data_IF_226191411547
#
_entry.id   IF_226191411547
#
_cell.length_a   1.000
_cell.length_b   1.000
_cell.length_c   1.000
_cell.angle_alpha   90.00
_cell.angle_beta   90.00
_cell.angle_gamma   90.00
#
_symmetry.space_group_name_H-M   'P 1'
#
loop_
_entity.id
_entity.type
_entity.pdbx_description
1 polymer ?
#
# COMPACT_ATOMS: atom_id res chain seq x y z
N UNK A 1 31.61 -19.72 55.47
CA UNK A 1 30.49 -20.08 56.55
C UNK A 1 29.43 -20.44 55.56
N UNK A 2 29.42 -21.83 56.15
CA UNK A 2 28.66 -22.82 55.27
C UNK A 2 26.88 -22.85 56.03
N UNK A 3 25.57 -22.37 55.60
CA UNK A 3 25.20 -23.32 55.41
C UNK A 3 23.70 -23.64 54.76
N UNK A 4 22.80 -24.26 54.07
CA UNK A 4 21.79 -24.96 53.29
C UNK A 4 20.82 -25.16 54.74
N UNK A 5 19.51 -25.05 54.70
CA UNK A 5 18.65 -25.81 55.47
C UNK A 5 17.19 -25.36 54.32
N UNK A 6 16.78 -25.97 53.17
CA UNK A 6 15.71 -27.42 53.33
C UNK A 6 14.62 -28.05 54.12
N UNK A 7 14.03 -27.94 53.66
CA UNK A 7 11.92 -28.29 53.96
C UNK A 7 11.22 -27.65 54.01
N UNK A 8 10.05 -27.71 53.46
CA UNK A 8 9.25 -29.24 53.52
C UNK A 8 8.06 -28.69 52.09
N UNK A 9 8.06 -30.47 51.60
CA UNK A 9 7.12 -30.31 50.85
C UNK A 9 5.83 -31.27 51.93
N UNK A 10 4.67 -31.59 51.67
CA UNK A 10 3.60 -32.66 52.05
C UNK A 10 3.28 -32.86 50.88
N UNK A 11 3.27 -34.23 50.31
CA UNK A 11 2.45 -35.21 49.65
C UNK A 11 1.38 -35.47 50.25
N UNK A 12 0.01 -36.19 49.89
CA UNK A 12 -0.75 -37.02 49.80
C UNK A 12 -1.83 -37.16 48.62
N UNK A 13 -1.53 -38.57 47.77
CA UNK A 13 -3.15 -39.03 47.18
C UNK A 13 -4.28 -38.15 46.98
N UNK A 14 -4.33 -38.44 45.70
CA UNK A 14 -5.26 -38.99 45.00
C UNK A 14 -5.46 -39.34 43.73
N UNK A 15 -5.97 -40.51 43.13
CA UNK A 15 -6.00 -41.25 42.03
C UNK A 15 -6.61 -41.23 40.71
N UNK A 16 -6.46 -41.09 39.92
CA UNK A 16 -7.12 -41.28 38.19
C UNK A 16 -8.33 -40.63 38.18
N UNK A 17 -8.57 -40.12 36.82
CA UNK A 17 -8.32 -40.77 34.72
C UNK A 17 -8.36 -39.29 34.43
N UNK A 18 -8.08 -39.45 33.14
CA UNK A 18 -8.62 -38.70 31.82
C UNK A 18 -7.54 -37.28 31.20
N UNK A 19 -7.11 -37.72 30.42
CA UNK A 19 -5.81 -37.17 29.51
C UNK A 19 -6.28 -35.74 28.80
N UNK A 20 -5.66 -34.70 29.41
CA UNK A 20 -5.75 -33.70 28.83
C UNK A 20 -4.03 -33.46 28.41
N UNK A 21 -3.07 -33.08 27.70
CA UNK A 21 -1.97 -32.59 27.73
C UNK A 21 -1.82 -31.11 27.99
N UNK A 22 -1.96 -30.56 28.82
CA UNK A 22 -1.68 -29.15 29.00
C UNK A 22 0.11 -29.21 29.03
N UNK A 23 0.76 -28.64 27.57
CA UNK A 23 2.13 -27.61 27.83
C UNK A 23 2.31 -26.92 28.52
N UNK A 24 3.18 -27.32 29.75
CA UNK A 24 3.81 -26.63 30.63
C UNK A 24 5.05 -25.52 29.79
N UNK A 25 4.64 -24.56 29.97
CA UNK A 25 5.37 -23.41 30.28
C UNK A 25 6.66 -23.48 31.07
N UNK A 26 7.80 -23.70 30.23
CA UNK A 26 9.10 -23.32 30.94
C UNK A 26 9.91 -21.82 30.39
N UNK A 27 9.95 -20.55 31.03
CA UNK A 27 10.26 -19.73 30.69
C UNK A 27 11.84 -19.79 30.71
N UNK A 28 12.60 -19.82 29.91
CA UNK A 28 14.25 -19.55 29.45
C UNK A 28 14.47 -18.34 28.61
N UNK A 29 14.95 -17.26 28.52
CA UNK A 29 15.57 -16.39 28.05
C UNK A 29 15.90 -16.51 26.92
N UNK A 30 15.50 -16.07 25.76
CA UNK A 30 16.61 -15.30 24.76
C UNK A 30 15.67 -14.55 23.98
N UNK A 31 16.58 -12.75 24.36
CA UNK A 31 15.94 -11.87 23.70
C UNK A 31 16.43 -11.68 22.20
N UNK A 32 15.78 -11.75 21.00
CA UNK A 32 15.81 -11.37 20.00
C UNK A 32 14.76 -12.37 18.66
N UNK A 33 13.50 -12.12 19.12
CA UNK A 33 12.31 -12.88 18.14
C UNK A 33 11.13 -11.64 17.65
N UNK A 34 11.53 -10.91 16.86
CA UNK A 34 10.63 -10.37 15.90
C UNK A 34 9.91 -11.27 15.02
N UNK A 35 8.65 -11.90 15.58
CA UNK A 35 8.18 -12.74 14.45
C UNK A 35 7.11 -11.77 13.66
N UNK A 36 7.18 -11.47 13.01
CA UNK A 36 6.39 -10.87 11.85
C UNK A 36 5.40 -12.45 11.13
N UNK A 37 4.11 -12.05 12.23
CA UNK A 37 3.08 -13.04 11.39
C UNK A 37 2.16 -12.06 10.74
N UNK A 38 2.71 -12.48 9.23
CA UNK A 38 1.92 -11.65 8.19
C UNK A 38 1.26 -13.57 7.32
N UNK A 39 -0.17 -13.62 7.75
CA UNK A 39 -0.56 -14.41 6.88
C UNK A 39 -1.43 -14.63 5.93
N UNK A 40 -0.50 -14.08 4.75
CA UNK A 40 -1.32 -14.48 3.37
C UNK A 40 -1.25 -15.65 3.16
N UNK A 41 -1.78 -16.05 2.31
CA UNK A 41 -2.42 -17.47 2.10
C UNK A 41 -0.77 -18.49 1.20
N UNK A 42 0.17 -17.45 1.10
CA UNK A 42 1.33 -17.93 0.56
C UNK A 42 2.69 -17.43 1.21
N UNK A 43 2.12 -17.16 2.61
CA UNK A 43 3.05 -16.74 3.91
C UNK A 43 2.97 -17.77 5.03
N UNK A 44 3.71 -17.45 6.20
CA UNK A 44 3.16 -17.96 7.70
C UNK A 44 4.21 -18.83 7.55
N UNK A 45 5.23 -19.14 6.95
CA UNK A 45 6.42 -20.40 6.65
C UNK A 45 7.60 -19.65 7.41
N UNK A 46 8.71 -20.22 7.80
CA UNK A 46 10.12 -20.11 7.84
C UNK A 46 10.80 -20.28 6.73
N UNK A 47 10.83 -19.23 6.42
CA UNK A 47 12.22 -19.82 4.56
C UNK A 47 13.52 -19.58 5.19
N UNK A 48 13.94 -19.29 6.01
CA UNK A 48 15.51 -19.49 6.34
C UNK A 48 15.66 -19.25 8.20
N UNK A 49 16.10 -19.75 8.79
CA UNK A 49 16.66 -19.45 10.34
C UNK A 49 18.07 -19.87 10.29
N UNK A 50 18.78 -19.13 10.87
CA UNK A 50 20.45 -19.11 10.66
C UNK A 50 21.66 -17.73 10.60
N UNK A 51 22.23 -18.12 10.33
CA UNK A 51 23.16 -16.87 10.30
C UNK A 51 23.28 -16.20 9.12
N UNK A 52 23.13 -14.63 9.09
CA UNK A 52 23.20 -13.71 7.96
C UNK A 52 23.57 -14.07 6.80
N UNK A 53 25.28 -14.25 6.65
CA UNK A 53 25.89 -15.19 5.84
C UNK A 53 25.61 -16.17 4.77
N UNK A 54 24.62 -16.85 5.51
CA UNK A 54 23.83 -18.12 4.69
C UNK A 54 22.85 -17.75 3.83
N UNK A 55 22.16 -16.68 4.32
CA UNK A 55 20.76 -16.31 3.57
C UNK A 55 20.85 -16.85 2.28
N UNK A 56 21.90 -16.23 1.93
CA UNK A 56 22.13 -16.72 0.16
C UNK A 56 21.75 -17.84 -0.54
N UNK A 57 22.17 -18.85 0.45
CA UNK A 57 22.25 -20.02 -0.03
C UNK A 57 21.06 -20.90 -0.12
N UNK A 58 20.22 -20.22 0.41
CA UNK A 58 18.92 -20.49 0.77
C UNK A 58 18.07 -20.53 -0.71
N UNK A 59 17.50 -21.40 -1.09
CA UNK A 59 16.95 -21.80 -2.32
C UNK A 59 15.51 -21.25 -2.32
N UNK A 60 14.96 -20.96 -1.63
CA UNK A 60 13.60 -20.57 -1.68
C UNK A 60 13.57 -19.15 -1.00
N UNK A 61 14.82 -18.47 -0.37
CA UNK A 61 14.41 -17.54 -0.13
C UNK A 61 14.52 -15.47 -1.20
N UNK A 62 13.20 -15.05 -1.23
CA UNK A 62 13.21 -14.05 -1.90
C UNK A 62 14.31 -13.01 -1.57
N UNK A 63 14.57 -12.89 -0.21
CA UNK A 63 15.08 -12.02 0.45
C UNK A 63 16.86 -12.41 0.38
N UNK A 64 17.19 -13.77 0.39
CA UNK A 64 18.48 -14.18 -0.05
C UNK A 64 18.82 -13.76 -1.71
N UNK A 65 17.87 -14.11 -2.27
CA UNK A 65 17.89 -14.16 -4.06
C UNK A 65 18.34 -12.17 -4.56
N UNK A 66 17.48 -11.27 -3.23
CA UNK A 66 17.99 -10.12 -3.61
C UNK A 66 19.36 -9.63 -2.89
N UNK A 67 19.82 -10.36 -2.14
CA UNK A 67 20.96 -9.89 -1.33
C UNK A 67 22.06 -10.96 -2.15
N UNK A 68 22.02 -11.74 -2.85
CA UNK A 68 22.76 -12.37 -3.63
C UNK A 68 23.00 -11.85 -4.99
N UNK A 69 22.12 -10.87 -5.33
CA UNK A 69 22.20 -10.05 -6.46
C UNK A 69 21.22 -10.94 -8.00
N UNK A 70 20.95 -12.29 -7.77
CA UNK A 70 20.09 -12.90 -8.39
C UNK A 70 18.94 -12.29 -8.86
N UNK A 71 18.50 -11.56 -8.11
CA UNK A 71 17.45 -10.89 -8.44
C UNK A 71 17.76 -9.08 -7.68
N UNK A 72 17.23 -8.44 -9.00
CA UNK A 72 17.65 -6.84 -8.65
C UNK A 72 16.25 -5.66 -9.20
N UNK A 73 16.72 -4.84 -8.47
CA UNK A 73 15.74 -3.70 -9.14
C UNK A 73 16.42 -3.12 -10.49
N UNK A 74 16.16 -3.20 -11.84
CA UNK A 74 16.80 -3.21 -12.94
C UNK A 74 17.03 -0.93 -12.75
N UNK A 75 18.11 -0.74 -13.19
CA UNK A 75 18.05 0.67 -13.66
C UNK A 75 17.52 1.02 -15.06
N UNK A 76 16.65 1.91 -14.97
CA UNK A 76 16.06 2.21 -16.43
C UNK A 76 16.57 2.23 -17.73
N UNK A 77 16.85 1.31 -18.75
CA UNK A 77 17.39 1.80 -20.08
C UNK A 77 17.59 3.08 -20.37
N UNK A 78 16.30 3.58 -20.52
CA UNK A 78 16.48 5.20 -20.77
C UNK A 78 15.27 5.56 -19.58
N UNK A 79 15.74 6.99 -19.68
CA UNK A 79 15.53 7.91 -18.79
C UNK A 79 14.51 8.71 -19.86
N UNK A 80 13.56 9.29 -19.22
CA UNK A 80 12.14 10.37 -20.07
C UNK A 80 12.55 11.37 -20.18
N UNK A 81 12.62 12.38 -21.11
CA UNK A 81 13.17 13.47 -21.08
C UNK A 81 12.46 14.78 -20.88
N UNK A 82 13.49 14.84 -19.93
CA UNK A 82 12.85 16.47 -19.34
C UNK A 82 13.07 17.53 -20.18
N UNK A 83 11.69 17.77 -20.26
CA UNK A 83 11.42 19.21 -21.10
C UNK A 83 10.86 20.62 -20.58
N UNK A 84 12.33 21.50 -20.39
CA UNK A 84 12.24 23.07 -19.71
C UNK A 84 11.22 23.68 -19.94
N UNK A 85 10.44 23.19 -21.42
CA UNK A 85 8.93 23.90 -21.60
C UNK A 85 7.73 23.59 -20.32
N UNK A 86 8.04 22.34 -19.71
CA UNK A 86 7.36 21.54 -18.98
C UNK A 86 7.59 21.29 -17.20
N UNK A 87 7.33 22.44 -16.42
CA UNK A 87 7.71 22.30 -15.37
C UNK A 87 7.33 23.26 -13.96
N UNK A 88 7.04 23.13 -13.07
CA UNK A 88 6.43 23.33 -11.89
C UNK A 88 7.94 24.28 -11.22
N UNK A 89 7.79 25.63 -10.57
CA UNK A 89 8.76 26.41 -10.29
C UNK A 89 8.31 26.78 -8.92
N UNK A 90 8.99 26.76 -7.71
CA UNK A 90 8.89 27.08 -6.27
C UNK A 90 9.78 28.43 -6.20
N UNK A 91 9.47 29.70 -6.03
CA UNK A 91 10.44 30.50 -6.18
C UNK A 91 10.58 31.02 -4.64
N UNK A 92 11.30 31.21 -3.80
CA UNK A 92 11.93 32.05 -2.49
C UNK A 92 10.77 31.43 -1.89
N UNK A 93 11.49 29.99 -1.28
CA UNK A 93 10.62 28.81 -0.35
C UNK A 93 11.60 28.89 0.72
N UNK A 94 10.59 29.26 1.82
CA UNK A 94 11.08 30.69 3.30
C UNK A 94 10.75 29.38 4.86
N UNK A 95 9.75 28.48 4.19
CA UNK A 95 9.09 27.96 5.61
C UNK A 95 10.30 27.13 6.01
N UNK A 96 9.96 26.73 7.40
CA UNK A 96 10.81 26.55 8.41
C UNK A 96 12.71 26.71 8.22
N UNK A 97 13.89 25.73 8.00
CA UNK A 97 14.65 25.87 7.49
C UNK A 97 15.11 26.17 5.79
N UNK A 98 14.17 26.19 5.25
CA UNK A 98 14.33 26.58 3.65
C UNK A 98 15.06 28.10 3.66
N UNK A 99 16.22 28.03 2.63
CA UNK A 99 17.26 29.36 2.43
C UNK A 99 16.42 30.36 1.33
N UNK A 100 15.78 30.27 1.32
CA UNK A 100 15.06 31.80 -0.32
C UNK A 100 15.11 31.02 -1.48
N UNK A 101 15.10 29.07 -1.11
CA UNK A 101 15.64 28.48 -2.63
C UNK A 101 14.31 28.66 -3.68
N UNK A 102 14.63 28.67 -5.22
CA UNK A 102 13.96 28.20 -5.95
C UNK A 102 14.33 27.23 -6.58
N UNK A 103 13.63 26.32 -6.57
CA UNK A 103 13.92 25.14 -7.67
C UNK A 103 12.57 25.35 -8.77
N UNK A 104 13.07 23.69 -9.63
CA UNK A 104 12.11 23.28 -10.82
C UNK A 104 11.97 21.83 -10.10
N UNK A 105 10.27 21.77 -10.89
CA UNK A 105 9.81 20.30 -10.67
C UNK A 105 9.52 20.19 -12.61
N UNK A 106 10.24 19.00 -13.16
CA UNK A 106 9.50 18.70 -13.92
C UNK A 106 8.29 17.95 -14.42
N UNK A 107 7.97 18.28 -15.56
CA UNK A 107 6.28 17.36 -15.41
C UNK A 107 6.44 16.15 -17.07
N UNK A 108 5.59 15.19 -16.58
CA UNK A 108 5.83 14.15 -17.53
C UNK A 108 7.00 13.09 -17.39
N UNK A 109 7.69 13.29 -16.01
CA UNK A 109 8.61 12.27 -15.78
C UNK A 109 8.57 12.08 -13.87
N UNK A 110 9.08 11.00 -13.52
CA UNK A 110 9.70 10.59 -12.25
C UNK A 110 10.78 11.78 -11.72
N UNK A 111 9.84 12.38 -10.82
CA UNK A 111 11.09 13.79 -10.10
C UNK A 111 11.20 12.95 -8.48
N UNK A 112 12.56 12.50 -8.40
CA UNK A 112 13.00 12.28 -6.87
C UNK A 112 13.41 13.36 -5.93
N UNK A 113 12.68 13.53 -4.82
CA UNK A 113 13.44 14.62 -3.73
C UNK A 113 14.20 13.69 -3.05
N UNK A 114 15.39 14.55 -2.49
CA UNK A 114 16.12 13.41 -1.90
C UNK A 114 17.09 13.98 -0.86
N UNK A 115 17.78 13.42 -0.15
CA UNK A 115 18.80 14.44 0.80
C UNK A 115 18.69 13.72 2.18
N UNK A 116 19.45 14.24 3.42
CA UNK A 116 19.38 13.54 4.91
C UNK A 116 18.28 13.92 5.28
N UNK A 117 18.07 13.27 6.61
CA UNK A 117 16.88 13.45 7.29
C UNK A 117 16.94 15.14 8.21
N UNK A 118 15.55 16.02 8.35
CA UNK A 118 15.88 17.29 8.35
C UNK A 118 16.06 18.20 7.37
N UNK A 119 16.93 17.76 6.36
CA UNK A 119 16.92 18.44 5.11
C UNK A 119 16.48 19.72 4.50
N UNK A 120 14.92 19.61 4.85
CA UNK A 120 13.47 20.71 4.43
C UNK A 120 12.88 19.84 2.75
N UNK A 121 13.13 18.71 2.93
CA UNK A 121 12.25 17.64 1.81
C UNK A 121 10.83 18.09 1.72
N UNK A 122 10.29 17.29 3.19
CA UNK A 122 8.85 17.60 3.54
C UNK A 122 7.92 18.93 3.37
N UNK A 123 9.15 19.80 3.98
CA UNK A 123 8.78 21.32 4.25
C UNK A 123 8.72 21.97 2.39
N UNK A 124 9.28 21.23 1.93
CA UNK A 124 9.55 22.16 0.46
C UNK A 124 8.37 21.18 -0.35
N UNK A 125 8.00 20.09 -0.20
CA UNK A 125 6.86 18.95 -1.40
C UNK A 125 5.32 19.54 -0.36
N UNK A 126 5.64 18.78 0.93
CA UNK A 126 4.18 18.78 1.19
C UNK A 126 3.84 20.07 2.34
N UNK A 127 4.60 20.98 2.47
CA UNK A 127 3.96 21.93 3.41
C UNK A 127 3.90 23.46 2.26
N UNK A 128 4.74 23.46 0.77
CA UNK A 128 4.59 24.95 0.20
C UNK A 128 3.88 24.16 -1.28
N UNK A 129 4.75 22.67 -1.93
CA UNK A 129 4.56 22.79 -3.31
C UNK A 129 2.70 22.14 -3.31
N UNK A 130 2.60 20.85 -2.31
CA UNK A 130 1.34 20.14 -2.43
C UNK A 130 0.34 21.41 -2.04
N UNK A 131 0.04 22.27 -1.19
CA UNK A 131 -0.92 23.01 -0.74
C UNK A 131 -1.64 23.78 -1.51
N UNK A 132 -0.32 24.37 -2.41
CA UNK A 132 -0.30 25.67 -3.65
C UNK A 132 -1.31 25.13 -4.99
N UNK A 133 -1.13 23.73 -4.58
CA UNK A 133 -1.18 23.19 -5.94
C UNK A 133 -2.59 22.67 -5.68
N UNK A 134 -3.07 21.87 -4.14
CA UNK A 134 -3.87 21.71 -3.78
C UNK A 134 -5.29 22.55 -3.57
N UNK A 135 -5.04 23.63 -3.40
CA UNK A 135 -5.68 24.88 -3.22
C UNK A 135 -6.51 25.68 -4.99
N UNK A 136 -4.97 25.74 -5.85
CA UNK A 136 -5.81 26.06 -6.88
C UNK A 136 -5.79 25.20 -7.83
N UNK A 137 -5.82 23.38 -7.93
CA UNK A 137 -6.39 23.02 -8.64
C UNK A 137 -7.43 22.00 -8.01
N UNK A 138 -7.29 21.90 -6.81
CA UNK A 138 -8.11 20.94 -6.21
C UNK A 138 -9.09 21.48 -5.44
N UNK A 139 -9.13 23.32 -5.04
CA UNK A 139 -10.26 23.53 -4.37
C UNK A 139 -10.49 23.61 -2.90
N UNK A 140 -8.90 23.13 -2.71
CA UNK A 140 -8.96 22.76 -1.35
C UNK A 140 -8.04 23.89 -0.43
N UNK A 141 -8.50 24.30 0.31
CA UNK A 141 -8.16 25.51 1.40
C UNK A 141 -7.27 25.14 2.66
N UNK A 142 -5.60 24.90 2.22
CA UNK A 142 -4.77 24.83 2.68
C UNK A 142 -3.72 25.87 3.08
N UNK A 143 -3.68 26.26 4.29
CA UNK A 143 -2.74 27.13 3.16
C UNK A 143 -1.09 27.21 3.72
N UNK A 144 -0.87 27.40 2.27
CA UNK A 144 0.65 26.97 1.94
C UNK A 144 1.70 27.69 2.92
N UNK A 145 2.79 26.80 2.94
CA UNK A 145 3.64 27.43 4.27
C UNK A 145 4.64 29.08 3.36
N UNK A 146 5.72 29.33 3.98
CA UNK A 146 6.35 31.01 3.57
C UNK A 146 6.66 30.62 1.72
N UNK A 147 6.68 31.27 1.13
CA UNK A 147 6.49 31.22 -0.45
C UNK A 147 6.83 32.39 -0.92
N UNK A 148 7.34 32.74 -1.84
CA UNK A 148 7.32 33.92 -2.84
C UNK A 148 5.60 33.70 -3.69
N UNK A 149 6.26 32.60 -4.60
CA UNK A 149 5.37 31.97 -5.75
C UNK A 149 5.40 30.63 -6.03
N UNK A 150 4.55 30.11 -6.61
CA UNK A 150 4.56 28.65 -7.53
C UNK A 150 4.25 29.23 -8.86
N UNK A 151 5.07 28.76 -9.72
CA UNK A 151 4.98 29.15 -11.34
C UNK A 151 4.57 27.69 -12.26
N UNK A 152 3.80 27.96 -13.13
CA UNK A 152 3.39 26.94 -14.11
C UNK A 152 2.21 25.81 -13.60
N UNK A 153 1.20 26.38 -12.79
CA UNK A 153 0.32 25.36 -11.84
C UNK A 153 -0.64 25.14 -12.97
N UNK A 154 -1.19 25.94 -13.50
CA UNK A 154 -1.99 25.81 -15.31
C UNK A 154 -0.85 24.64 -16.01
N UNK A 155 -0.31 23.76 -15.67
CA UNK A 155 0.16 22.97 -16.63
C UNK A 155 -0.45 21.14 -16.14
N UNK A 156 -1.01 21.59 -14.51
CA UNK A 156 -1.89 20.13 -14.26
C UNK A 156 -3.03 20.26 -13.95
N UNK A 157 -3.73 19.60 -13.83
CA UNK A 157 -5.25 19.65 -14.14
C UNK A 157 -5.56 19.06 -12.43
N UNK A 158 -4.49 18.32 -11.97
CA UNK A 158 -5.06 17.85 -10.50
C UNK A 158 -3.91 17.86 -9.98
N UNK A 159 -3.81 17.82 -8.41
CA UNK A 159 -2.82 17.12 -7.51
C UNK A 159 -3.13 16.33 -6.75
N UNK A 160 -2.61 15.19 -6.35
CA UNK A 160 -2.82 13.78 -5.83
C UNK A 160 -1.99 13.56 -4.64
N UNK A 161 -2.26 13.61 -3.51
CA UNK A 161 -0.62 13.65 -2.48
C UNK A 161 -1.49 12.18 -1.94
N UNK A 162 -0.38 10.99 -1.88
CA UNK A 162 -0.55 9.79 -1.51
C UNK A 162 0.37 9.44 0.00
N UNK A 163 -0.12 9.71 0.75
CA UNK A 163 0.19 9.48 1.88
C UNK A 163 0.26 8.63 2.24
N UNK A 164 0.79 7.52 3.68
CA UNK A 164 0.92 6.60 4.35
C UNK A 164 0.09 6.37 4.73
N UNK A 165 -0.89 7.26 5.03
CA UNK A 165 -2.11 7.02 6.17
C UNK A 165 -2.88 5.42 5.68
N UNK A 166 -3.99 4.46 6.74
CA UNK A 166 -4.22 3.16 6.20
C UNK A 166 -5.53 3.53 5.17
N UNK A 167 -5.52 2.61 4.40
CA UNK A 167 -6.89 2.88 3.70
C UNK A 167 -8.17 2.65 4.32
N UNK A 168 -8.82 3.52 4.97
CA UNK A 168 -9.68 3.42 5.86
C UNK A 168 -10.00 2.41 6.79
N UNK A 169 -9.82 3.12 8.17
CA UNK A 169 -10.04 2.60 9.24
C UNK A 169 -11.14 1.87 9.35
N UNK A 170 -12.17 1.63 8.51
CA UNK A 170 -13.44 0.87 8.76
C UNK A 170 -13.12 -0.25 7.79
N UNK A 171 -13.26 -1.54 8.74
CA UNK A 171 -13.51 -2.96 8.35
C UNK A 171 -14.84 -3.22 6.51
N UNK A 172 -15.47 -1.99 6.92
CA UNK A 172 -16.16 -2.17 5.94
C UNK A 172 -15.23 -1.77 4.39
N UNK A 173 -14.19 -1.18 4.41
CA UNK A 173 -13.22 -0.87 3.27
C UNK A 173 -12.89 -2.12 2.97
N UNK A 174 -12.63 -2.74 1.59
CA UNK A 174 -12.05 -3.64 1.03
C UNK A 174 -11.32 -3.08 -0.36
N UNK A 175 -10.35 -4.14 -0.84
CA UNK A 175 -9.73 -4.30 -2.33
C UNK A 175 -11.29 -4.10 -3.78
N UNK A 176 -12.07 -4.63 -3.71
CA UNK A 176 -13.08 -4.19 -4.29
C UNK A 176 -14.22 -3.27 -4.86
N UNK A 177 -14.26 -2.53 -3.45
CA UNK A 177 -14.92 -1.25 -2.92
C UNK A 177 -13.64 -0.11 -3.15
N UNK A 178 -12.52 -0.31 -3.34
CA UNK A 178 -11.78 0.69 -3.21
C UNK A 178 -11.59 1.19 -5.29
N UNK A 179 -11.79 -0.10 -5.96
CA UNK A 179 -11.67 0.19 -7.22
C UNK A 179 -13.19 0.25 -7.84
N UNK A 180 -14.07 0.69 -7.18
CA UNK A 180 -15.41 0.55 -7.39
C UNK A 180 -15.52 -0.45 -8.47
N UNK A 181 -15.44 -2.01 -8.19
CA UNK A 181 -15.71 -2.90 -8.96
C UNK A 181 -17.02 -3.31 -8.46
N UNK A 182 -17.05 -3.48 -7.30
CA UNK A 182 -18.45 -3.81 -6.52
C UNK A 182 -19.16 -3.35 -6.72
N UNK A 183 -19.52 -1.72 -6.85
CA UNK A 183 -21.13 -1.76 -7.92
C UNK A 183 -21.58 -2.11 -9.10
N UNK A 184 -21.04 -3.21 -10.01
CA UNK A 184 -20.47 -3.53 -11.11
C UNK A 184 -21.26 -5.01 -10.87
N UNK A 185 -20.43 -5.72 -8.78
CA UNK A 185 -21.20 -6.83 -8.83
C UNK A 185 -22.52 -6.73 -8.00
N UNK A 186 -22.47 -5.34 -7.61
CA UNK A 186 -23.82 -5.38 -7.10
C UNK A 186 -24.81 -5.19 -8.70
N UNK A 187 -24.93 -4.65 -8.88
CA UNK A 187 -25.88 -4.35 -10.35
C UNK A 187 -26.17 -5.74 -11.01
N UNK A 188 -25.34 -6.63 -11.06
CA UNK A 188 -24.96 -7.94 -11.60
C UNK A 188 -25.65 -9.02 -11.34
N UNK A 189 -25.18 -8.78 -9.47
CA UNK A 189 -26.21 -9.69 -8.85
C UNK A 189 -27.89 -8.97 -8.63
N UNK A 190 -28.40 -8.16 -8.89
CA UNK A 190 -29.70 -7.89 -8.78
C UNK A 190 -30.34 -8.42 -10.21
N UNK A 191 -29.56 -8.23 -11.42
CA UNK A 191 -29.87 -8.27 -12.29
C UNK A 191 -30.69 -10.04 -12.83
N UNK A 192 -29.70 -10.83 -11.88
CA UNK A 192 -30.28 -12.30 -12.09
C UNK A 192 -31.87 -12.44 -12.34
N UNK A 193 -32.06 -13.65 -12.39
CA UNK A 193 -33.86 -14.29 -12.81
C UNK A 193 -34.37 -14.23 -11.08
N UNK A 194 -33.46 -14.85 -10.23
CA UNK A 194 -33.62 -15.22 -9.22
C UNK A 194 -34.12 -13.89 -8.19
N UNK A 195 -33.44 -12.85 -8.10
CA UNK A 195 -33.16 -11.39 -7.65
C UNK A 195 -34.45 -10.53 -8.34
N UNK A 196 -35.10 -10.69 -9.66
CA UNK A 196 -35.48 -9.79 -10.11
C UNK A 196 -36.95 -10.44 -9.79
N UNK A 197 -37.08 -11.62 -9.26
CA UNK A 197 -38.31 -12.36 -9.36
C UNK A 197 -38.94 -11.82 -7.60
N UNK A 198 -37.51 -11.99 -7.10
CA UNK A 198 -37.60 -11.26 -5.25
C UNK A 198 -37.40 -9.74 -5.31
N UNK A 199 -37.54 -9.12 -7.01
CA UNK A 199 -37.51 -7.64 -6.29
C UNK A 199 -36.39 -7.05 -5.70
N UNK A 200 -35.11 -8.00 -5.41
CA UNK A 200 -33.64 -7.19 -5.04
C UNK A 200 -32.92 -6.34 -6.05
N UNK A 201 -32.78 -5.16 -5.29
CA UNK A 201 -32.06 -4.14 -5.77
C UNK A 201 -30.49 -4.14 -5.42
N UNK A 202 -29.59 -3.51 -6.27
CA UNK A 202 -28.21 -3.52 -5.80
C UNK A 202 -27.64 -3.28 -4.21
N UNK A 203 -28.60 -2.17 -3.79
CA UNK A 203 -28.49 -2.16 -2.19
C UNK A 203 -28.31 -3.79 -1.63
N UNK A 204 -29.23 -4.61 -1.70
CA UNK A 204 -29.62 -5.97 -1.24
C UNK A 204 -28.30 -6.91 -1.13
N UNK A 205 -27.15 -6.87 -2.10
CA UNK A 205 -25.85 -6.75 -2.55
C UNK A 205 -25.09 -6.26 -1.98
N UNK A 206 -24.90 -5.22 -0.87
CA UNK A 206 -24.26 -4.62 -0.46
C UNK A 206 -23.90 -4.85 1.32
N UNK A 207 -22.78 -5.35 1.91
CA UNK A 207 -22.92 -5.61 3.03
C UNK A 207 -22.67 -4.27 3.95
N UNK A 208 -22.48 -3.24 2.92
CA UNK A 208 -22.43 -2.11 4.01
C UNK A 208 -24.46 -0.97 4.58
N UNK A 209 -24.85 -1.21 3.51
CA UNK A 209 -26.58 -1.30 3.58
C UNK A 209 -27.22 -1.84 4.23
N UNK A 210 -28.49 -2.02 5.06
CA UNK A 210 -29.69 -2.48 5.98
C UNK A 210 -30.34 -2.84 4.19
N UNK A 211 -30.54 -3.97 4.87
CA UNK A 211 -32.01 -4.81 3.74
C UNK A 211 -30.97 -6.37 3.52
N UNK A 212 -30.01 -6.76 3.04
CA UNK A 212 -29.45 -7.90 2.61
C UNK A 212 -27.95 -8.45 3.48
N UNK A 213 -27.65 -7.31 4.25
CA UNK A 213 -26.46 -7.96 5.10
C UNK A 213 -26.84 -8.54 6.15
N UNK A 214 -26.37 -8.95 7.46
CA UNK A 214 -26.11 -9.70 8.29
C UNK A 214 -26.58 -8.31 9.49
N UNK A 215 -27.38 -8.25 10.24
CA UNK A 215 -27.76 -7.32 11.32
C UNK A 215 -27.20 -7.78 12.41
N UNK A 216 -26.58 -8.53 12.66
CA UNK A 216 -26.13 -8.83 13.98
C UNK A 216 -24.47 -8.97 13.81
N UNK A 217 -23.87 -8.58 12.85
CA UNK A 217 -22.28 -8.03 12.64
C UNK A 217 -22.49 -6.82 12.21
N UNK A 218 -23.41 -6.28 11.75
CA UNK A 218 -24.10 -5.00 10.48
C UNK A 218 -23.25 -5.28 9.12
N UNK A 219 -23.34 -6.51 8.30
CA UNK A 219 -22.07 -6.66 7.44
C UNK A 219 -20.68 -6.69 7.58
N UNK A 220 -20.18 -6.60 8.97
CA UNK A 220 -18.72 -6.96 9.07
C UNK A 220 -18.10 -8.02 8.88
N UNK A 221 -18.65 -9.16 9.43
CA UNK A 221 -18.50 -10.38 8.97
C UNK A 221 -17.52 -11.07 10.94
N UNK A 222 -17.61 -10.04 11.54
CA UNK A 222 -16.90 -10.35 12.74
C UNK A 222 -17.46 -9.78 13.50
N UNK A 223 -17.43 -10.15 14.60
CA UNK A 223 -18.16 -9.21 15.98
C UNK A 223 -16.31 -8.55 16.31
N UNK A 224 -16.42 -7.21 17.23
CA UNK A 224 -15.28 -6.75 18.04
C UNK A 224 -15.93 -7.04 19.37
N UNK A 225 -14.89 -7.40 20.53
CA UNK A 225 -15.44 -7.35 21.53
C UNK A 225 -14.31 -6.50 22.12
N UNK A 226 -14.51 -5.14 22.21
CA UNK A 226 -13.54 -3.78 23.18
C UNK A 226 -12.66 -4.40 24.53
N UNK A 227 -11.75 -4.38 24.77
CA UNK A 227 -11.05 -4.85 25.85
C UNK A 227 -10.61 -3.81 26.71
N UNK A 228 -10.57 -3.54 27.59
CA UNK A 228 -10.13 -1.95 28.50
C UNK A 228 -8.37 -1.95 28.30
N UNK A 229 -8.13 -3.00 28.32
CA UNK A 229 -6.60 -2.71 28.48
C UNK A 229 -5.96 -3.58 27.26
N UNK A 230 -6.46 -4.16 26.55
CA UNK A 230 -5.75 -5.19 25.62
C UNK A 230 -6.21 -4.71 24.47
N UNK A 231 -5.57 -5.17 22.99
CA UNK A 231 -6.35 -5.02 21.96
C UNK A 231 -7.65 -6.00 21.56
N UNK A 232 -8.43 -5.60 20.76
CA UNK A 232 -9.73 -5.64 20.54
C UNK A 232 -9.76 -7.01 19.89
N UNK A 233 -10.95 -7.88 20.71
CA UNK A 233 -10.44 -9.24 19.78
C UNK A 233 -11.71 -9.30 18.92
N UNK A 234 -11.70 -9.77 17.69
CA UNK A 234 -12.65 -9.67 16.67
C UNK A 234 -12.87 -11.44 16.34
N UNK A 235 -14.17 -11.63 16.68
CA UNK A 235 -14.46 -13.14 16.80
C UNK A 235 -15.27 -13.20 15.15
N UNK A 236 -15.31 -14.26 14.44
CA UNK A 236 -16.38 -14.44 13.45
C UNK A 236 -17.76 -14.40 13.90
N UNK A 237 -18.35 -14.04 13.16
CA UNK A 237 -19.88 -13.82 13.05
C UNK A 237 -20.41 -15.46 13.29
N UNK A 238 -21.39 -16.00 14.29
CA UNK A 238 -21.97 -16.59 14.65
C UNK A 238 -23.24 -16.88 13.40
N UNK A 239 -23.77 -15.97 13.61
CA UNK A 239 -24.90 -15.71 12.94
C UNK A 239 -25.09 -16.33 11.16
N UNK A 240 -24.21 -15.32 10.78
CA UNK A 240 -23.75 -15.22 9.36
C UNK A 240 -22.71 -16.33 8.88
N UNK A 241 -21.69 -17.15 9.81
CA UNK A 241 -20.73 -17.81 10.13
C UNK A 241 -19.18 -16.92 9.22
N UNK A 242 -19.01 -15.86 9.16
CA UNK A 242 -18.76 -14.82 8.48
C UNK A 242 -19.00 -14.56 7.11
N UNK A 243 -20.24 -14.58 5.99
CA UNK A 243 -20.35 -14.18 4.96
C UNK A 243 -21.25 -13.30 4.73
N UNK A 244 -21.33 -12.12 6.04
CA UNK A 244 -21.69 -10.94 5.54
C UNK A 244 -23.38 -10.61 5.32
N UNK A 245 -23.90 -11.53 5.01
CA UNK A 245 -25.13 -11.26 4.19
C UNK A 245 -26.51 -13.02 4.94
N UNK A 246 -27.46 -12.02 5.19
CA UNK A 246 -28.46 -12.92 5.27
C UNK A 246 -28.63 -14.06 4.23
N UNK A 247 -29.57 -15.35 4.00
CA UNK A 247 -29.09 -17.03 3.83
C UNK A 247 -30.45 -16.23 2.66
N UNK A 248 -31.04 -15.55 2.80
CA UNK A 248 -32.03 -15.25 1.10
C UNK A 248 -31.13 -14.41 0.28
N UNK A 249 -30.14 -14.13 0.53
CA UNK A 249 -29.62 -12.94 -0.25
C UNK A 249 -28.12 -14.03 -0.77
N UNK A 250 -27.67 -15.38 -0.01
CA UNK A 250 -26.63 -16.17 -0.43
C UNK A 250 -27.38 -17.31 -1.25
N UNK A 251 -28.36 -17.29 -1.06
CA UNK A 251 -29.74 -18.28 -2.57
C UNK A 251 -29.39 -18.11 -4.14
N UNK A 252 -29.07 -16.34 -4.00
CA UNK A 252 -28.38 -16.08 -5.11
C UNK A 252 -27.52 -16.26 -6.12
N UNK A 253 -26.92 -17.02 -7.24
CA UNK A 253 -26.05 -17.07 -7.46
C UNK A 253 -25.69 -17.16 -8.77
N UNK A 254 -24.06 -16.80 -9.29
CA UNK A 254 -24.23 -16.21 -10.91
C UNK A 254 -22.66 -17.54 -11.08
N UNK A 255 -23.22 -18.12 -11.87
CA UNK A 255 -21.70 -19.44 -12.50
C UNK A 255 -21.83 -20.33 -11.11
N UNK A 256 -22.92 -20.44 -10.29
CA UNK A 256 -22.74 -21.68 -9.20
C UNK A 256 -21.85 -20.71 -7.84
N UNK A 257 -21.78 -19.52 -8.01
CA UNK A 257 -21.34 -18.91 -6.74
C UNK A 257 -21.96 -17.41 -6.20
N UNK A 258 -22.36 -17.81 -5.06
CA UNK A 258 -22.63 -16.52 -4.33
C UNK A 258 -22.26 -15.10 -4.30
N UNK A 259 -22.60 -14.40 -3.86
CA UNK A 259 -22.07 -12.89 -3.67
C UNK A 259 -20.99 -13.01 -2.76
N UNK A 260 -20.91 -14.11 -1.56
CA UNK A 260 -20.15 -13.90 -0.53
C UNK A 260 -18.82 -14.85 -0.96
N UNK A 261 -19.31 -16.03 -1.25
CA UNK A 261 -17.80 -16.89 -2.31
C UNK A 261 -17.45 -15.78 -3.28
N UNK A 262 -18.00 -15.58 -3.91
CA UNK A 262 -17.59 -14.44 -4.73
C UNK A 262 -16.40 -13.62 -4.24
N UNK A 263 -16.75 -12.63 -3.21
CA UNK A 263 -16.11 -12.08 -1.99
C UNK A 263 -14.65 -12.35 -1.78
N UNK A 264 -14.87 -13.73 -1.98
CA UNK A 264 -13.97 -14.47 -0.88
C UNK A 264 -12.47 -15.43 -2.05
N UNK A 265 -12.85 -14.77 -3.11
CA UNK A 265 -12.34 -15.30 -4.16
C UNK A 265 -10.84 -13.80 -4.30
N UNK A 266 -9.60 -14.77 -4.60
CA UNK A 266 -8.82 -13.46 -4.87
C UNK A 266 -9.07 -13.10 -6.30
N UNK A 267 -8.12 -11.95 -6.02
CA UNK A 267 -8.25 -10.94 -7.69
C UNK A 267 -8.08 -11.58 -8.80
N UNK A 268 -7.18 -12.96 -9.01
CA UNK A 268 -6.74 -13.52 -9.73
C UNK A 268 -7.75 -13.90 -10.28
N UNK A 269 -7.91 -15.38 -9.33
CA UNK A 269 -9.55 -16.44 -9.55
C UNK A 269 -11.00 -15.54 -10.11
N UNK A 270 -11.28 -14.10 -9.47
CA UNK A 270 -12.14 -13.69 -10.01
C UNK A 270 -11.83 -13.29 -11.74
N UNK A 271 -11.02 -12.22 -11.82
CA UNK A 271 -10.54 -11.75 -12.99
C UNK A 271 -10.58 -12.98 -14.18
N UNK A 272 -10.33 -14.60 -14.17
CA UNK A 272 -11.06 -15.93 -14.48
C UNK A 272 -12.06 -15.68 -15.22
N UNK A 273 -12.74 -15.99 -13.80
CA UNK A 273 -14.34 -16.45 -13.65
C UNK A 273 -15.15 -15.23 -14.02
N UNK A 274 -14.63 -13.89 -14.32
CA UNK A 274 -14.97 -12.88 -15.15
C UNK A 274 -14.51 -12.81 -16.56
N UNK A 275 -13.37 -13.57 -16.81
CA UNK A 275 -13.43 -13.79 -18.56
C UNK A 275 -13.36 -14.93 -19.02
N UNK A 276 -14.22 -15.96 -18.21
CA UNK A 276 -14.57 -17.32 -18.83
C UNK A 276 -16.23 -16.53 -19.65
N UNK A 277 -16.03 -17.70 -20.91
CA UNK A 277 -16.77 -17.28 -21.68
C UNK A 277 -18.28 -18.17 -21.57
N UNK A 278 -18.35 -19.09 -20.83
CA UNK A 278 -19.37 -19.65 -20.61
C UNK A 278 -20.92 -19.18 -20.35
N UNK A 279 -21.20 -17.92 -19.67
CA UNK A 279 -22.11 -17.51 -19.86
C UNK A 279 -21.98 -15.86 -19.93
N UNK A 280 -22.08 -15.07 -20.58
CA UNK A 280 -21.74 -13.64 -20.55
C UNK A 280 -22.83 -12.97 -20.09
N UNK A 281 -22.77 -12.93 -18.81
CA UNK A 281 -23.94 -11.51 -18.48
C UNK A 281 -23.13 -10.29 -18.96
N UNK A 282 -23.81 -9.03 -19.30
CA UNK A 282 -23.33 -8.16 -19.67
C UNK A 282 -22.32 -7.31 -18.85
N UNK A 283 -22.07 -7.16 -17.45
CA UNK A 283 -21.34 -6.44 -17.01
C UNK A 283 -20.29 -7.32 -16.84
N UNK A 284 -19.65 -7.91 -17.09
CA UNK A 284 -18.92 -9.57 -16.64
C UNK A 284 -17.16 -8.45 -17.44
N UNK A 285 -17.10 -7.96 -18.47
CA UNK A 285 -16.15 -7.64 -19.50
C UNK A 285 -15.64 -6.52 -17.96
N UNK A 286 -16.94 -5.30 -17.74
CA UNK A 286 -16.39 -4.35 -17.24
C UNK A 286 -15.74 -4.68 -15.41
N UNK A 287 -16.37 -5.66 -14.99
CA UNK A 287 -15.92 -6.00 -13.68
C UNK A 287 -14.57 -6.35 -13.83
N UNK A 288 -14.17 -7.62 -14.98
CA UNK A 288 -12.38 -7.18 -15.03
C UNK A 288 -11.71 -6.39 -15.11
N UNK A 289 -12.17 -5.41 -15.78
CA UNK A 289 -11.49 -4.11 -16.27
C UNK A 289 -11.27 -3.50 -14.82
N UNK A 290 -12.13 -3.75 -14.23
CA UNK A 290 -11.80 -2.47 -13.04
C UNK A 290 -11.14 -3.65 -11.79
N UNK A 291 -10.90 -5.06 -12.04
CA UNK A 291 -10.36 -5.41 -11.13
C UNK A 291 -8.85 -5.57 -12.00
N UNK A 292 -8.52 -5.65 -12.84
CA UNK A 292 -7.38 -5.69 -13.39
C UNK A 292 -6.08 -4.48 -12.93
N UNK A 293 -6.54 -3.35 -13.10
CA UNK A 293 -5.20 -2.69 -11.74
C UNK A 293 -4.77 -3.22 -10.53
N UNK A 294 -5.41 -4.11 -9.97
CA UNK A 294 -5.23 -4.78 -8.30
C UNK A 294 -4.25 -5.68 -8.95
N UNK A 295 -4.45 -6.76 -10.07
CA UNK A 295 -2.97 -7.64 -10.64
C UNK A 295 -2.34 -7.05 -11.03
N UNK A 296 -2.12 -5.84 -12.00
CA UNK A 296 -1.50 -5.11 -12.38
C UNK A 296 -0.02 -4.74 -11.39
N UNK A 297 -0.52 -4.28 -10.28
CA UNK A 297 -0.14 -3.82 -9.46
C UNK A 297 0.68 -5.05 -7.91
N UNK A 298 0.14 -6.16 -8.43
CA UNK A 298 0.79 -7.46 -8.67
C UNK A 298 -0.34 -7.57 -6.73
N UNK A 299 -1.32 -7.44 -6.31
CA UNK A 299 -2.20 -8.14 -5.28
C UNK A 299 -2.97 -9.33 -5.71
N UNK A 300 -2.60 -9.42 -7.28
CA UNK A 300 -3.06 -10.95 -7.63
C UNK A 300 -4.27 -11.90 -6.67
N UNK A 301 -2.74 -12.05 -5.35
CA UNK A 301 -3.62 -12.64 -4.33
C UNK A 301 -4.38 -12.34 -3.54
N UNK A 302 -4.71 -11.54 -3.01
CA UNK A 302 -5.61 -10.43 -2.69
C UNK A 302 -6.82 -10.75 -2.53
N UNK A 303 -7.70 -11.12 -1.50
CA UNK A 303 -9.30 -11.51 -1.35
C UNK A 303 -10.11 -10.14 -1.88
N UNK A 304 -11.13 -10.28 -2.82
CA UNK A 304 -11.75 -8.99 -2.62
C UNK A 304 -12.59 -8.50 -1.79
N UNK A 305 -13.10 -9.20 -0.65
CA UNK A 305 -13.70 -8.76 0.04
C UNK A 305 -13.15 -9.05 1.53
N UNK A 306 -11.81 -8.98 1.13
CA UNK A 306 -10.73 -9.06 2.54
C UNK A 306 -10.73 -7.52 3.06
N UNK A 307 -10.55 -7.16 4.77
CA UNK A 307 -10.93 -6.15 5.19
C UNK A 307 -9.38 -5.24 4.72
N UNK A 308 -9.72 -3.80 4.52
CA UNK A 308 -8.76 -2.89 4.68
C UNK A 308 -8.06 -2.89 5.90
N UNK A 309 -8.03 -3.63 6.90
CA UNK A 309 -7.69 -3.40 8.47
C UNK A 309 -6.66 -4.41 8.34
N UNK A 310 -6.92 -5.46 7.53
CA UNK A 310 -6.07 -6.55 7.66
C UNK A 310 -5.00 -6.57 6.32
N UNK A 311 -4.64 -5.81 5.84
CA UNK A 311 -4.09 -5.27 4.77
C UNK A 311 -2.31 -4.88 5.54
N UNK A 312 -1.46 -5.05 5.16
CA UNK A 312 -0.06 -5.13 4.92
C UNK A 312 -0.11 -3.26 4.54
N UNK A 313 0.86 -2.90 5.06
CA UNK A 313 0.71 -1.19 4.61
C UNK A 313 1.42 -1.25 2.89
N UNK A 314 2.16 -1.90 2.56
CA UNK A 314 2.42 -2.00 1.44
C UNK A 314 1.58 -2.84 0.49
N UNK A 315 0.22 -3.42 0.66
CA UNK A 315 -0.87 -3.92 -0.12
C UNK A 315 -1.73 -2.86 -0.38
N UNK A 316 -2.07 -2.20 1.04
CA UNK A 316 -2.75 -0.94 1.37
C UNK A 316 -2.61 0.20 0.37
N UNK A 317 -1.47 0.26 0.20
CA UNK A 317 -0.47 1.70 -0.59
C UNK A 317 -0.57 1.19 -2.27
N UNK A 318 -0.50 0.02 -2.52
CA UNK A 318 -0.80 -0.86 -3.96
C UNK A 318 -1.72 -0.58 -4.45
N UNK A 319 -2.98 -1.10 -3.96
CA UNK A 319 -4.62 -0.50 -3.46
C UNK A 319 -4.71 0.38 -3.95
N UNK A 320 -4.48 1.37 -3.47
CA UNK A 320 -4.08 2.93 -3.28
C UNK A 320 -3.91 3.71 -4.65
N UNK A 321 -2.99 2.91 -5.43
CA UNK A 321 -2.46 2.89 -6.69
C UNK A 321 -3.01 2.86 -7.69
N UNK A 322 -3.88 1.47 -7.46
CA UNK A 322 -4.45 0.77 -8.51
C UNK A 322 -6.01 1.38 -8.84
N UNK A 323 -6.48 2.03 -7.57
CA UNK A 323 -7.76 2.93 -7.93
C UNK A 323 -7.32 4.22 -8.61
N UNK A 324 -6.10 4.60 -8.79
CA UNK A 324 -5.80 5.68 -9.85
C UNK A 324 -5.56 5.13 -11.14
N UNK A 325 -5.12 4.06 -11.43
CA UNK A 325 -4.74 3.49 -12.47
C UNK A 325 -6.14 3.08 -13.39
N UNK A 326 -7.28 2.27 -12.32
CA UNK A 326 -8.40 2.23 -12.56
C UNK A 326 -9.30 3.26 -13.21
N UNK A 327 -8.82 4.61 -13.24
CA UNK A 327 -9.50 5.80 -13.87
C UNK A 327 -9.46 6.01 -15.33
N UNK A 328 -8.93 5.58 -15.99
CA UNK A 328 -8.67 5.87 -17.56
C UNK A 328 -8.15 7.05 -17.60
N UNK A 329 -7.76 6.65 -18.79
CA UNK A 329 -7.17 7.68 -19.52
C UNK A 329 -8.30 8.80 -19.44
N UNK A 330 -8.32 9.95 -18.29
CA UNK A 330 -8.65 11.13 -18.37
C UNK A 330 -7.73 11.84 -19.29
N UNK A 331 -7.80 13.16 -20.29
CA UNK A 331 -7.17 13.99 -20.81
C UNK A 331 -6.29 14.76 -19.94
N UNK A 332 -6.89 14.96 -18.75
CA UNK A 332 -6.05 15.33 -17.33
C UNK A 332 -4.89 15.07 -16.92
N UNK A 333 -3.48 15.80 -17.07
CA UNK A 333 -2.42 15.88 -16.04
C UNK A 333 -2.67 15.76 -14.93
N UNK A 334 -2.45 14.92 -13.66
CA UNK A 334 -2.35 14.88 -12.81
C UNK A 334 -0.63 14.75 -12.30
N UNK A 335 -0.49 15.29 -11.14
CA UNK A 335 0.43 15.38 -10.75
C UNK A 335 0.08 14.94 -9.14
N UNK A 336 1.17 13.11 -9.23
CA UNK A 336 1.28 12.94 -7.88
C UNK A 336 2.42 13.35 -7.40
N UNK A 337 2.01 13.31 -5.95
CA UNK A 337 2.57 13.39 -4.63
C UNK A 337 3.13 12.66 -3.86
N UNK A 338 4.54 11.77 -3.61
CA UNK A 338 4.76 10.30 -2.53
C UNK A 338 5.45 10.97 -1.29
N UNK A 339 5.21 10.29 -0.15
CA UNK A 339 5.78 10.67 0.61
C UNK A 339 6.29 9.54 1.16
N UNK A 340 7.98 9.39 0.95
CA UNK A 340 8.38 7.85 1.87
C UNK A 340 7.64 6.39 1.24
N UNK A 341 6.85 6.51 0.08
CA UNK A 341 6.61 5.32 -0.55
C UNK A 341 6.70 3.54 -0.44
N UNK A 342 8.44 3.54 0.24
CA UNK A 342 9.27 2.75 0.56
C UNK A 342 8.94 2.34 1.87
N UNK A 343 8.53 3.14 2.94
CA UNK A 343 8.60 2.86 4.13
C UNK A 343 8.38 1.64 4.77
N UNK A 344 8.60 0.40 5.26
CA UNK A 344 8.34 -1.31 5.60
C UNK A 344 8.24 -1.68 4.49
N UNK A 345 8.50 -1.61 3.42
CA UNK A 345 8.36 -2.75 1.81
C UNK A 345 9.62 -3.22 1.93
N UNK A 346 9.84 -4.46 1.81
CA UNK A 346 10.57 -5.60 1.10
C UNK A 346 10.99 -5.05 -0.34
N UNK A 347 12.22 -5.24 -0.98
CA UNK A 347 13.08 -5.15 -1.88
C UNK A 347 11.80 -5.55 -2.95
N UNK A 348 10.84 -6.33 -2.93
CA UNK A 348 10.12 -7.35 -4.01
C UNK A 348 8.82 -6.11 -4.24
N UNK A 349 8.71 -5.75 -3.02
CA UNK A 349 7.18 -4.80 -3.51
C UNK A 349 7.70 -3.68 -3.86
N UNK A 350 8.88 -3.36 -3.38
CA UNK A 350 9.79 -2.10 -4.31
C UNK A 350 9.16 -1.66 -5.36
N UNK A 351 10.45 -3.28 -6.13
CA UNK A 351 9.85 -3.53 -7.58
C UNK A 351 8.81 -3.66 -8.27
N UNK A 352 7.91 -4.05 -7.48
CA UNK A 352 6.37 -4.19 -8.03
C UNK A 352 5.51 -2.56 -8.02
N UNK A 353 6.02 -1.63 -6.62
CA UNK A 353 5.41 -0.46 -6.56
C UNK A 353 6.34 0.31 -7.80
N UNK A 354 7.22 0.50 -8.39
CA UNK A 354 7.97 1.45 -9.59
C UNK A 354 7.46 0.83 -10.65
N UNK A 355 6.90 -0.26 -11.39
CA UNK A 355 5.98 -0.77 -11.93
C UNK A 355 5.02 0.10 -11.96
N UNK A 356 4.20 -0.20 -10.83
CA UNK A 356 2.43 0.82 -10.53
C UNK A 356 2.82 2.58 -10.91
N UNK A 357 3.91 2.49 -10.72
CA UNK A 357 4.69 4.68 -10.72
C UNK A 357 5.00 4.41 -12.51
N UNK A 358 5.54 3.17 -13.12
CA UNK A 358 5.63 3.23 -14.51
C UNK A 358 4.60 3.74 -15.41
N UNK A 359 3.59 2.95 -15.08
CA UNK A 359 2.04 2.99 -15.45
C UNK A 359 1.31 4.09 -15.15
N UNK A 360 1.71 4.78 -13.80
CA UNK A 360 0.99 6.41 -14.50
C UNK A 360 1.70 7.22 -14.98
N UNK A 361 3.46 7.54 -15.24
CA UNK A 361 3.84 7.98 -16.10
C UNK A 361 3.36 7.89 -17.21
N UNK A 362 3.07 6.45 -17.51
CA UNK A 362 2.69 6.21 -19.43
C UNK A 362 1.45 6.50 -19.64
N UNK A 363 0.53 6.60 -19.21
CA UNK A 363 -1.04 7.63 -18.84
C UNK A 363 -0.49 9.50 -18.76
N UNK A 364 0.83 9.92 -19.05
CA UNK A 364 0.86 10.66 -19.31
C UNK A 364 0.88 11.71 -17.71
N UNK A 365 1.00 11.25 -16.61
CA UNK A 365 0.79 12.50 -14.97
C UNK A 365 2.42 11.94 -14.52
N UNK A 366 2.29 13.13 -13.90
CA UNK A 366 4.24 13.20 -13.32
C UNK A 366 4.11 12.54 -11.52
N UNK A 367 5.22 12.59 -11.39
CA UNK A 367 5.44 12.03 -9.79
C UNK A 367 6.36 12.46 -9.66
N UNK A 368 6.31 13.28 -8.42
CA UNK A 368 6.97 13.76 -7.28
C UNK A 368 7.10 12.61 -6.50
N UNK A 369 8.37 12.34 -5.97
CA UNK A 369 8.82 11.31 -4.66
C UNK A 369 9.53 12.22 -3.87
N UNK A 370 9.12 11.69 -2.29
CA UNK A 370 9.99 11.76 -1.39
C UNK A 370 11.04 11.07 -1.26
N UNK A 371 11.64 10.98 -1.25
CA UNK A 371 12.41 9.17 -0.62
C UNK A 371 14.28 9.24 -0.72
N UNK A 372 14.29 8.07 0.53
CA UNK A 372 15.84 7.79 0.81
C UNK A 372 16.40 6.84 0.47
N UNK A 373 15.33 5.31 -0.58
CA UNK A 373 15.84 4.55 -0.81
C UNK A 373 16.37 4.11 -2.50
N UNK A 374 18.16 4.05 -2.00
CA UNK A 374 18.76 4.25 -3.64
C UNK A 374 18.42 3.42 -5.03
N UNK A 375 17.14 2.47 -4.03
CA UNK A 375 17.12 1.90 -5.22
C UNK A 375 15.59 1.88 -6.11
N UNK A 376 15.16 3.14 -5.47
CA UNK A 376 13.81 4.20 -5.67
C UNK A 376 14.70 5.27 -6.87
N UNK A 377 15.85 5.74 -6.02
CA UNK A 377 15.84 6.73 -6.52
C UNK A 377 16.97 6.72 -7.62
N UNK A 378 17.50 5.81 -8.08
CA UNK A 378 18.06 5.38 -9.07
C UNK A 378 17.10 5.30 -10.41
N UNK A 379 15.95 5.36 -10.35
CA UNK A 379 14.63 4.28 -11.12
C UNK A 379 13.85 6.08 -11.34
N UNK A 380 14.33 7.12 -10.66
CA UNK A 380 13.94 8.74 -11.02
C UNK A 380 14.54 8.61 -12.79
N UNK A 381 13.82 9.76 -13.73
CA UNK A 381 14.26 10.78 -14.49
C UNK A 381 15.03 11.74 -14.13
N UNK A 382 14.56 12.42 -12.95
CA UNK A 382 15.51 13.92 -12.28
C UNK A 382 15.37 13.68 -10.81
N UNK A 383 16.14 14.14 -10.09
CA UNK A 383 16.77 14.07 -8.85
C UNK A 383 16.99 15.62 -8.66
N UNK A 384 16.44 15.78 -7.32
CA UNK A 384 16.54 17.48 -6.57
C UNK A 384 17.36 16.69 -5.35
N UNK A 385 18.24 17.14 -4.96
CA UNK A 385 18.83 16.74 -3.75
C UNK A 385 19.04 18.22 -2.56
N UNK A 386 18.36 17.56 -1.53
CA UNK A 386 18.12 18.77 -0.32
C UNK A 386 19.16 18.60 0.53
N UNK A 387 20.13 19.86 1.19
CA UNK A 387 20.87 19.29 2.10
C UNK A 387 21.88 20.82 2.29
N UNK A 388 23.28 20.88 2.41
CA UNK A 388 24.30 19.43 2.86
C UNK A 388 23.41 18.96 3.85
N UNK A 389 23.36 19.18 4.89
CA UNK A 389 23.19 18.85 6.31
C UNK A 389 21.66 19.18 6.59
N UNK A 390 20.92 18.26 8.06
CA UNK A 390 19.80 18.44 8.10
C UNK A 390 19.50 19.67 9.09
N UNK A 391 18.10 19.81 9.55
CA UNK A 391 17.86 21.46 10.53
C UNK A 391 18.72 22.65 10.24
N UNK A 392 18.82 23.97 11.00
CA UNK A 392 19.91 25.31 10.40
C UNK A 392 20.52 25.28 9.36
N UNK A 393 21.41 23.89 9.31
CA UNK A 393 22.71 23.93 8.29
C UNK A 393 21.89 23.00 6.72
N UNK A 394 20.65 22.73 6.55
CA UNK A 394 20.13 22.05 5.73
C UNK A 394 19.30 23.59 5.17
N UNK A 395 18.40 22.95 4.22
CA UNK A 395 17.65 23.83 3.43
C UNK A 395 17.53 24.65 2.14
N UNK A 396 18.91 24.28 1.64
CA UNK A 396 19.17 24.29 0.10
C UNK A 396 19.42 23.29 -0.47
N UNK A 397 19.10 23.83 -2.02
CA UNK A 397 19.51 22.51 -2.91
C UNK A 397 21.08 22.15 -3.57
N UNK A 398 21.49 21.25 -3.26
CA UNK A 398 22.79 20.77 -3.39
C UNK A 398 22.78 20.26 -4.73
N UNK A 399 22.01 19.61 -5.25
CA UNK A 399 22.17 19.04 -6.82
C UNK A 399 20.88 19.17 -7.74
N UNK A 400 20.48 19.05 -8.41
CA UNK A 400 19.91 19.15 -9.36
C UNK A 400 20.09 18.41 -10.57
N UNK A 401 19.27 17.36 -11.48
CA UNK A 401 20.34 16.65 -12.25
C UNK A 401 19.43 15.16 -12.34
N UNK A 402 19.95 15.14 -13.31
CA UNK A 402 19.55 12.79 -13.56
C UNK A 402 20.26 12.30 -12.37
N UNK A 403 20.29 11.19 -12.13
CA UNK A 403 20.91 10.17 -11.44
C UNK A 403 22.03 9.52 -11.44
N UNK A 404 22.26 9.84 -12.59
CA UNK A 404 23.74 9.69 -13.51
C UNK A 404 25.02 10.70 -13.18
N UNK A 405 23.75 11.99 -12.96
CA UNK A 405 25.06 13.02 -12.96
C UNK A 405 25.36 13.23 -11.29
N UNK A 406 23.98 12.95 -10.41
CA UNK A 406 23.96 12.52 -8.91
C UNK A 406 25.09 12.01 -8.51
N UNK A 407 25.28 10.77 -8.97
CA UNK A 407 26.49 9.81 -8.70
C UNK A 407 27.97 10.22 -9.02
N UNK A 408 27.66 11.37 -9.69
CA UNK A 408 29.54 11.69 -10.73
C UNK A 408 29.22 13.29 -9.16
N UNK A 409 28.51 13.53 -8.62
CA UNK A 409 29.04 14.59 -7.66
C UNK A 409 29.97 14.60 -6.62
N UNK A 410 31.14 14.71 -6.51
CA UNK A 410 32.17 15.37 -5.24
C UNK A 410 31.26 16.04 -4.13
N UNK A 411 31.40 15.21 -2.65
CA UNK A 411 31.18 15.82 -1.30
C UNK A 411 29.43 15.48 -1.27
N UNK A 412 29.03 14.76 -2.45
CA UNK A 412 27.24 14.56 -2.21
C UNK A 412 26.96 13.41 -1.18
N UNK A 413 26.09 13.39 -0.07
CA UNK A 413 25.71 12.04 0.72
C UNK A 413 25.06 11.35 -0.01
N UNK A 414 24.23 12.33 -1.14
CA UNK A 414 23.16 11.01 -1.99
C UNK A 414 24.00 10.74 -2.91
N UNK A 415 24.79 10.99 -3.54
CA UNK A 415 25.77 10.86 -4.47
C UNK A 415 26.58 9.16 -4.23
N UNK A 416 26.91 9.84 -3.32
CA UNK A 416 28.32 8.64 -2.43
C UNK A 416 27.11 7.14 -2.47
N UNK A 417 26.21 7.01 -1.68
CA UNK A 417 25.56 6.06 -1.86
C UNK A 417 24.75 5.37 -2.78
N UNK A 418 24.31 6.56 -4.22
CA UNK A 418 23.70 5.79 -5.34
C UNK A 418 24.82 5.05 -6.31
N UNK A 419 26.23 5.90 -6.27
CA UNK A 419 27.37 4.72 -7.23
C UNK A 419 27.20 3.70 -7.22
N UNK A 420 27.21 3.03 -5.84
CA UNK A 420 27.35 1.36 -5.83
C UNK A 420 25.94 0.73 -6.23
N UNK A 421 24.82 1.25 -6.72
CA UNK A 421 23.68 0.94 -7.43
C UNK A 421 23.02 1.66 -8.84
N UNK A 422 24.01 2.15 -9.36
CA UNK A 422 24.24 2.15 -10.86
C UNK A 422 25.05 1.49 -12.23
#
# INVERSE_FOLDING_TARGET
>A
TASAIIATTPAINTTITGSITVARFFAITDVSRSYCLATTEHGGEVIYSGPAKKLVDAPRSVTGDYIAGRRKIEVPQSRRKVRKTKQLRVVGARENNLKDLTVNFPLGVFTCVTGVSGSGKSTLVNQILYPVLADKLNGARIVPGKHTRVEGVGQCDKVIHVDQNPIGKSSRSNPVTYVKAYDEIRALYADLPLSRARKYKPAHFSFNVEGGRCEVCEGEGQVTIEMQFMADIHLVCENCGGKRFKQEILDVSYKGKNVAELLDMTVDEAIEFFSSPIKSFGNDGKIATKLKPLQDVGLGYVKLGQSSSTLSGGEAQRIKLASFLGKGNSHDHTLFIFDEPTTGLHFHDIRKLLLAFDMLLEQGNSLIIIEHNPDVIKCADWVIDMGPEGGVNGGQVVFEGTPDELAKAEGNHTGHFLRDKL
#
